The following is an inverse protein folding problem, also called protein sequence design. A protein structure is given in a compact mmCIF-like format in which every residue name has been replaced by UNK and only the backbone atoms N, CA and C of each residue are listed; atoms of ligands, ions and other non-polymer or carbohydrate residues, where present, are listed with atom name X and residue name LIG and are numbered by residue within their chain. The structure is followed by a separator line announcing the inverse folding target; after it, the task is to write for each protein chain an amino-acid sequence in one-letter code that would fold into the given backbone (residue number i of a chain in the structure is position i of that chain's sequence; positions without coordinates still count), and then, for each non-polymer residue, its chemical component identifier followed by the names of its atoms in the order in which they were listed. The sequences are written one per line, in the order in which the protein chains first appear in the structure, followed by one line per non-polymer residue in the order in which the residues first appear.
data_IF_700658845906
#
_entry.id   IF_700658845906
#
_cell.length_a   1.000
_cell.length_b   1.000
_cell.length_c   1.000
_cell.angle_alpha   90.00
_cell.angle_beta   90.00
_cell.angle_gamma   90.00
#
_symmetry.space_group_name_H-M   'P 1'
#
loop_
_entity.id
_entity.type
_entity.pdbx_description
1 polymer ?
#
# COMPACT_ATOMS: atom_id res chain seq x y z
N UNK A 1 14.76 -13.71 0.55
CA UNK A 1 13.78 -15.01 0.46
C UNK A 1 14.00 -15.25 2.11
N UNK A 2 12.57 -15.12 2.68
CA UNK A 2 12.90 -15.76 3.92
C UNK A 2 13.22 -17.41 3.77
N UNK A 3 14.14 -18.23 4.11
CA UNK A 3 14.49 -19.52 4.56
C UNK A 3 13.69 -20.40 5.45
N UNK A 4 12.52 -21.61 4.27
CA UNK A 4 12.30 -22.48 4.79
C UNK A 4 10.31 -21.90 4.61
N UNK A 5 10.29 -20.62 3.82
CA UNK A 5 9.20 -20.13 3.37
C UNK A 5 8.03 -20.91 2.01
N UNK A 6 7.03 -21.16 2.24
CA UNK A 6 6.68 -22.01 0.65
C UNK A 6 6.79 -20.68 -0.58
N UNK A 7 7.03 -21.48 -1.69
CA UNK A 7 6.98 -20.08 -2.95
C UNK A 7 6.16 -19.60 -3.17
N UNK A 8 4.71 -20.51 -3.15
CA UNK A 8 3.73 -19.96 -3.39
C UNK A 8 3.00 -18.35 -2.03
N UNK A 9 3.84 -18.13 -0.93
CA UNK A 9 3.42 -17.03 -0.35
C UNK A 9 4.07 -15.56 -0.86
N UNK A 10 5.49 -16.13 -1.21
CA UNK A 10 6.28 -15.33 -2.13
C UNK A 10 5.79 -14.58 -3.29
N UNK A 11 5.11 -15.55 -4.04
CA UNK A 11 4.64 -15.17 -5.31
C UNK A 11 3.17 -14.64 -5.28
N UNK A 12 2.47 -14.96 -4.30
CA UNK A 12 0.97 -14.50 -4.56
C UNK A 12 1.35 -12.80 -3.56
N UNK A 13 2.30 -12.56 -2.64
CA UNK A 13 2.87 -10.94 -2.27
C UNK A 13 3.49 -10.84 -3.36
N UNK A 14 3.70 -11.15 -4.34
CA UNK A 14 4.68 -10.36 -5.42
C UNK A 14 3.70 -10.18 -6.32
N UNK A 15 2.38 -10.61 -6.23
CA UNK A 15 2.31 -10.67 -7.66
C UNK A 15 0.80 -9.29 -6.98
N UNK A 16 0.07 -9.66 -5.54
CA UNK A 16 -0.69 -8.43 -5.13
C UNK A 16 -0.23 -7.42 -4.50
N UNK A 17 1.51 -6.85 -4.86
CA UNK A 17 2.08 -5.63 -4.65
C UNK A 17 1.75 -5.51 -6.19
N UNK A 18 2.22 -6.45 -7.26
CA UNK A 18 2.36 -5.76 -8.80
C UNK A 18 0.77 -5.28 -9.11
N UNK A 19 -0.48 -6.16 -8.66
CA UNK A 19 -1.84 -5.69 -9.15
C UNK A 19 -2.14 -4.37 -8.55
N UNK A 20 -1.45 -4.42 -7.25
CA UNK A 20 -1.84 -3.22 -6.23
C UNK A 20 -1.02 -2.13 -7.26
N UNK A 21 -0.05 -2.01 -7.43
CA UNK A 21 1.01 -0.77 -8.43
C UNK A 21 0.40 -0.46 -9.70
N UNK A 22 -0.57 -1.56 -10.32
CA UNK A 22 -0.81 -1.77 -11.36
C UNK A 22 -2.62 -0.87 -11.46
N UNK A 23 -3.66 -1.88 -10.54
CA UNK A 23 -4.60 -0.60 -9.89
C UNK A 23 -4.23 0.59 -9.87
N UNK A 24 -3.26 1.36 -9.31
CA UNK A 24 -3.34 2.63 -8.76
C UNK A 24 -2.98 3.39 -9.93
N UNK A 25 -2.22 2.38 -10.69
CA UNK A 25 -1.71 3.40 -12.15
C UNK A 25 -2.99 3.54 -12.79
N UNK A 26 -3.83 2.58 -12.89
CA UNK A 26 -5.14 2.61 -13.70
C UNK A 26 -6.29 3.79 -13.54
N UNK A 27 -6.03 3.57 -11.47
CA UNK A 27 -7.01 4.29 -11.04
C UNK A 27 -6.60 6.00 -11.89
N UNK A 28 -5.57 6.50 -11.84
CA UNK A 28 -4.52 7.58 -11.82
C UNK A 28 -5.10 7.56 -13.18
N UNK A 29 -4.92 6.73 -14.08
CA UNK A 29 -5.10 7.22 -15.81
C UNK A 29 -6.42 7.47 -16.31
N UNK A 30 -7.62 7.03 -15.17
CA UNK A 30 -9.09 6.74 -15.46
C UNK A 30 -9.88 8.09 -15.12
N UNK A 31 -9.17 8.84 -14.24
CA UNK A 31 -9.13 9.97 -13.49
C UNK A 31 -9.44 11.17 -15.17
N UNK A 32 -10.21 12.13 -14.78
CA UNK A 32 -10.99 12.76 -15.49
C UNK A 32 -9.85 14.26 -15.24
N UNK A 33 -8.96 14.35 -15.07
CA UNK A 33 -8.21 15.38 -14.60
C UNK A 33 -6.96 15.07 -16.18
N UNK A 34 -6.74 16.11 -16.36
CA UNK A 34 -5.47 15.90 -17.99
C UNK A 34 -4.27 15.70 -17.37
N UNK A 35 -3.88 16.83 -16.32
CA UNK A 35 -2.87 16.79 -15.61
C UNK A 35 -2.39 15.51 -14.50
N UNK A 36 -3.28 15.00 -13.99
CA UNK A 36 -3.36 13.90 -13.49
C UNK A 36 -3.11 12.44 -14.02
N UNK A 37 -3.57 12.34 -14.97
CA UNK A 37 -3.30 11.36 -16.21
C UNK A 37 -1.69 11.57 -16.77
N UNK A 38 -1.19 12.80 -16.81
CA UNK A 38 -0.20 12.83 -17.23
C UNK A 38 1.11 12.81 -15.99
N UNK A 39 0.74 12.84 -15.02
CA UNK A 39 1.36 12.96 -14.14
C UNK A 39 1.76 10.94 -13.34
N UNK A 40 0.61 10.36 -13.84
CA UNK A 40 0.63 9.26 -13.60
C UNK A 40 1.82 7.89 -13.83
N UNK A 41 2.38 8.49 -14.98
CA UNK A 41 3.59 7.93 -15.13
C UNK A 41 4.99 8.36 -13.94
N UNK A 42 5.16 9.51 -13.71
CA UNK A 42 5.89 10.15 -12.75
C UNK A 42 5.76 9.37 -11.30
N UNK A 43 4.57 9.16 -10.89
CA UNK A 43 4.25 8.79 -9.75
C UNK A 43 4.24 7.10 -9.55
N UNK A 44 4.00 6.59 -11.19
CA UNK A 44 4.35 5.05 -10.56
C UNK A 44 5.97 5.03 -10.71
N UNK A 45 6.60 5.92 -11.50
CA UNK A 45 8.56 5.64 -12.00
C UNK A 45 9.27 5.88 -10.15
N UNK A 46 8.13 6.70 -9.37
CA UNK A 46 8.59 7.37 -7.79
C UNK A 46 8.19 5.58 -7.32
N UNK A 47 6.97 5.18 -7.44
CA UNK A 47 6.33 4.14 -6.71
C UNK A 47 7.61 3.30 -7.03
N UNK A 48 7.74 2.65 -7.86
CA UNK A 48 8.56 1.72 -8.15
C UNK A 48 10.22 2.22 -7.82
N UNK A 49 11.07 3.40 -8.02
CA UNK A 49 11.99 3.33 -7.19
C UNK A 49 11.91 2.94 -5.77
N UNK A 50 11.01 3.57 -5.41
CA UNK A 50 10.46 3.39 -3.84
C UNK A 50 10.38 2.10 -3.06
N UNK A 51 9.34 1.29 -3.62
CA UNK A 51 10.14 -0.59 -3.69
C UNK A 51 11.11 -1.15 -3.90
N UNK A 52 12.12 -0.62 -4.64
CA UNK A 52 13.10 -0.80 -5.08
C UNK A 52 13.89 0.09 -3.44
N UNK A 53 13.84 0.77 -3.36
CA UNK A 53 14.75 1.38 -1.99
C UNK A 53 14.66 0.83 -0.63
N UNK A 54 12.86 0.35 -0.77
CA UNK A 54 12.70 -0.07 0.63
C UNK A 54 13.11 -1.55 0.68
N UNK A 55 12.95 -2.41 -0.66
CA UNK A 55 13.65 -3.73 -0.70
C UNK A 55 14.65 -3.87 -0.24
N UNK A 56 16.02 -2.82 -0.74
CA UNK A 56 17.17 -2.83 -0.27
C UNK A 56 17.31 -2.49 0.97
N UNK A 57 16.59 -1.35 1.31
CA UNK A 57 16.70 -1.13 3.06
C UNK A 57 16.15 -2.45 4.03
N UNK A 58 15.32 -3.17 3.58
CA UNK A 58 15.20 -4.79 3.85
C UNK A 58 16.39 -5.50 4.53
N UNK A 59 17.16 -5.60 3.56
CA UNK A 59 18.24 -6.60 3.34
C UNK A 59 19.70 -6.02 4.74
N UNK A 60 19.79 -4.20 4.41
CA UNK A 60 20.97 -4.03 4.81
C UNK A 60 20.80 -3.15 6.30
N UNK A 61 19.16 -2.75 6.78
CA UNK A 61 19.54 -1.31 7.44
C UNK A 61 18.31 -1.89 8.31
N UNK A 62 17.23 -2.83 8.23
CA UNK A 62 15.80 -3.23 9.27
C UNK A 62 16.05 -4.85 9.47
N UNK A 63 17.19 -5.56 8.94
CA UNK A 63 17.42 -6.75 9.42
C UNK A 63 18.64 -6.68 10.48
N UNK A 64 19.59 -5.24 10.48
CA UNK A 64 20.36 -5.47 11.44
C UNK A 64 20.56 -4.80 13.10
N UNK A 65 19.21 -4.18 12.98
CA UNK A 65 19.43 -4.09 14.46
C UNK A 65 18.17 -3.53 14.69
N UNK A 66 17.51 -4.53 15.19
CA UNK A 66 15.49 -4.79 15.54
C UNK A 66 15.36 -4.20 16.72
N UNK A 67 15.98 -3.49 17.62
CA UNK A 67 15.92 -2.92 18.72
C UNK A 67 15.97 -1.82 19.41
N UNK A 68 16.89 -0.86 17.97
CA UNK A 68 17.10 0.29 18.02
C UNK A 68 16.13 1.77 18.04
N UNK A 69 15.97 2.39 18.98
CA UNK A 69 14.83 3.46 19.54
C UNK A 69 15.56 4.52 18.69
N UNK A 70 14.82 5.25 18.23
CA UNK A 70 13.68 4.87 17.49
C UNK A 70 13.59 3.81 16.35
N UNK A 71 13.06 3.14 16.38
CA UNK A 71 13.00 1.44 15.33
C UNK A 71 13.33 2.21 13.78
N UNK A 72 14.07 1.51 12.74
CA UNK A 72 14.59 1.85 11.73
C UNK A 72 13.16 2.06 10.89
N UNK A 73 12.66 0.80 10.68
CA UNK A 73 11.63 0.81 9.82
C UNK A 73 10.55 2.39 10.17
N UNK A 74 10.64 3.09 11.42
CA UNK A 74 9.94 4.00 11.75
C UNK A 74 10.48 5.30 10.80
N UNK A 75 12.02 5.25 11.12
CA UNK A 75 12.48 6.34 10.64
C UNK A 75 12.56 6.32 8.85
N UNK A 76 13.10 5.16 8.63
CA UNK A 76 13.28 4.83 6.79
C UNK A 76 12.14 4.64 6.03
N UNK A 77 11.10 4.34 6.51
CA UNK A 77 9.62 3.24 5.78
C UNK A 77 8.69 4.23 6.12
N UNK A 78 8.15 4.75 7.38
CA UNK A 78 7.11 5.17 7.70
C UNK A 78 6.82 6.81 7.61
N UNK A 79 8.63 7.51 8.67
CA UNK A 79 8.20 9.28 8.21
C UNK A 79 8.55 9.95 7.13
N UNK A 80 9.41 9.32 5.98
CA UNK A 80 8.79 9.86 4.54
C UNK A 80 7.70 9.87 4.02
N UNK A 81 6.96 8.74 4.10
CA UNK A 81 5.75 8.45 3.81
C UNK A 81 4.78 9.95 4.44
N UNK A 82 4.81 9.58 5.94
CA UNK A 82 4.27 11.17 6.94
C UNK A 82 4.20 12.32 5.88
N UNK A 83 6.04 12.63 5.89
CA UNK A 83 5.92 13.93 5.31
C UNK A 83 5.67 14.02 4.09
N UNK A 84 6.08 13.16 3.04
CA UNK A 84 4.96 13.24 1.88
C UNK A 84 3.62 13.46 2.06
N UNK A 85 2.90 13.30 2.86
CA UNK A 85 1.61 12.92 2.66
C UNK A 85 1.28 14.53 3.22
N UNK A 86 1.91 15.09 4.14
CA UNK A 86 1.86 16.16 5.16
C UNK A 86 2.10 17.43 3.67
N UNK A 87 3.65 17.23 2.98
CA UNK A 87 3.58 18.14 2.03
C UNK A 87 2.57 18.34 1.10
N UNK A 88 1.93 17.39 0.67
CA UNK A 88 0.58 17.12 -0.39
C UNK A 88 -0.44 18.29 0.42
N UNK A 89 -0.45 18.02 1.49
CA UNK A 89 -1.78 18.53 2.11
C UNK A 89 -1.41 20.07 2.89
N UNK A 90 -0.02 20.37 2.36
CA UNK A 90 0.49 21.93 2.72
C UNK A 90 0.84 22.51 1.66
N UNK A 91 0.86 22.02 0.32
CA UNK A 91 1.08 23.11 -0.62
C UNK A 91 0.22 22.78 -1.75
N UNK A 92 0.04 24.16 -2.45
CA UNK A 92 -1.22 24.41 -3.34
C UNK A 92 -1.77 23.34 -4.17
N UNK A 93 -0.40 23.04 -4.65
CA UNK A 93 -0.82 21.68 -6.29
C UNK A 93 -0.72 20.53 -5.23
N UNK A 94 -0.16 20.38 -4.53
CA UNK A 94 -0.46 18.88 -3.91
C UNK A 94 -2.03 18.90 -3.68
N UNK A 95 -2.42 19.91 -2.77
CA UNK A 95 -3.99 19.92 -2.78
C UNK A 95 -4.50 19.97 -4.09
N UNK A 96 -4.61 20.56 -5.00
CA UNK A 96 -5.42 20.19 -6.25
C UNK A 96 -4.62 18.58 -6.78
N UNK A 97 -3.69 17.94 -6.66
CA UNK A 97 -3.17 17.03 -7.06
C UNK A 97 -4.82 15.98 -6.09
N UNK A 98 -4.62 15.90 -5.03
CA UNK A 98 -5.41 15.46 -4.32
C UNK A 98 -6.66 15.21 -4.52
N UNK A 99 -7.40 16.39 -4.63
CA UNK A 99 -8.41 16.70 -5.15
C UNK A 99 -8.95 16.31 -6.71
N UNK A 100 -8.11 15.85 -7.52
CA UNK A 100 -8.56 15.52 -8.79
C UNK A 100 -8.59 14.15 -8.78
N UNK A 101 -8.09 13.47 -7.79
CA UNK A 101 -8.05 11.82 -7.44
C UNK A 101 -9.30 10.94 -7.55
N UNK A 102 -9.28 10.52 -8.50
CA UNK A 102 -10.98 9.61 -8.00
C UNK A 102 -11.43 8.87 -7.22
N UNK A 103 -11.87 9.51 -6.01
CA UNK A 103 -11.98 8.69 -5.17
C UNK A 103 -12.60 7.72 -5.06
N UNK A 104 -13.62 6.96 -6.04
CA UNK A 104 -14.24 5.64 -6.20
C UNK A 104 -13.14 4.87 -6.52
N UNK A 105 -12.02 4.80 -7.21
CA UNK A 105 -11.39 4.52 -7.98
C UNK A 105 -9.90 3.91 -6.35
N UNK A 106 -9.46 4.92 -5.57
CA UNK A 106 -8.57 4.90 -4.38
C UNK A 106 -9.55 4.19 -3.49
N UNK A 107 -11.43 4.27 -3.21
CA UNK A 107 -11.66 3.18 -2.25
C UNK A 107 -11.79 1.90 -2.81
N UNK A 108 -12.05 1.25 -4.12
CA UNK A 108 -12.23 -0.05 -4.69
C UNK A 108 -10.48 -0.50 -4.57
N UNK A 109 -9.34 0.19 -5.09
CA UNK A 109 -8.14 -0.17 -4.33
C UNK A 109 -7.87 -0.87 -3.36
N UNK A 110 -8.44 -0.65 -2.18
CA UNK A 110 -8.38 -1.20 -0.80
C UNK A 110 -9.13 -2.99 -0.68
N UNK A 111 -9.61 -3.15 -1.69
CA UNK A 111 -9.84 -4.69 -2.21
C UNK A 111 -8.75 -5.27 -1.84
N UNK A 112 -7.54 -5.20 -2.14
CA UNK A 112 -6.11 -5.78 -2.60
C UNK A 112 -6.12 -6.15 -0.95
N UNK A 113 -6.51 -5.59 0.49
CA UNK A 113 -6.34 -5.87 1.66
C UNK A 113 -6.61 -7.70 1.81
N UNK A 114 -7.64 -7.93 1.30
CA UNK A 114 -8.10 -9.75 1.29
C UNK A 114 -6.76 -10.63 1.02
N UNK A 115 -5.94 -10.08 -0.39
CA UNK A 115 -4.98 -11.49 -0.26
C UNK A 115 -4.22 -10.97 0.65
N UNK A 116 -3.73 -9.48 0.38
CA UNK A 116 -2.53 -9.64 1.72
C UNK A 116 -2.77 -10.22 3.01
N UNK A 117 -3.74 -9.86 3.64
CA UNK A 117 -4.35 -11.20 4.71
C UNK A 117 -4.06 -12.38 4.86
N UNK A 118 -4.39 -12.78 3.63
CA UNK A 118 -3.95 -14.16 2.91
C UNK A 118 -2.77 -14.48 3.38
N UNK A 119 -2.04 -14.09 2.57
CA UNK A 119 -0.42 -13.47 3.02
C UNK A 119 -0.15 -13.70 4.28
N UNK A 120 -0.30 -12.41 5.03
CA UNK A 120 -0.11 -12.30 6.15
C UNK A 120 -0.47 -13.68 7.84
N UNK A 121 -1.48 -14.19 7.47
CA UNK A 121 -1.76 -15.65 7.98
C UNK A 121 -1.11 -16.43 7.58
N UNK A 122 -0.59 -16.90 6.19
CA UNK A 122 0.24 -17.68 5.88
C UNK A 122 1.96 -17.86 6.76
N UNK A 123 2.09 -16.25 6.87
CA UNK A 123 3.51 -15.76 7.49
C UNK A 123 3.33 -16.35 8.71
N UNK A 124 2.15 -16.21 9.42
CA UNK A 124 2.08 -16.24 10.84
C UNK A 124 2.11 -17.49 11.06
N UNK A 125 1.11 -18.89 10.17
CA UNK A 125 1.55 -20.24 10.24
C UNK A 125 2.82 -20.72 10.23
N UNK A 126 3.63 -19.99 9.28
CA UNK A 126 4.96 -20.15 9.66
C UNK A 126 6.23 -19.65 10.39
N UNK A 127 5.50 -18.76 11.30
CA UNK A 127 5.96 -18.00 12.58
C UNK A 127 6.95 -16.82 12.16
N UNK A 128 6.77 -16.24 10.83
CA UNK A 128 7.79 -15.14 10.46
C UNK A 128 7.13 -14.03 10.42
N UNK A 129 6.04 -13.76 11.11
CA UNK A 129 4.82 -12.76 11.37
C UNK A 129 4.01 -13.16 12.85
N UNK A 130 3.77 -11.72 14.14
CA UNK A 130 3.25 -11.90 15.03
C UNK A 130 1.70 -12.44 14.60
N UNK A 131 0.99 -12.83 15.62
CA UNK A 131 -0.40 -12.92 15.27
C UNK A 131 -1.17 -11.47 15.64
N UNK A 132 -0.86 -11.03 16.08
CA UNK A 132 -1.04 -9.14 16.44
C UNK A 132 -1.53 -8.76 14.89
N UNK A 133 -0.51 -9.05 13.85
CA UNK A 133 -0.49 -8.59 12.61
C UNK A 133 -1.58 -9.33 11.83
N UNK A 134 -2.03 -10.48 11.89
CA UNK A 134 -3.03 -10.88 11.30
C UNK A 134 -5.09 -10.63 11.28
N UNK A 135 -5.79 -11.01 11.13
CA UNK A 135 -7.01 -11.05 11.18
C UNK A 135 -7.21 -11.50 12.64
N UNK A 136 -6.79 -12.17 13.18
CA UNK A 136 -6.92 -13.05 14.40
C UNK A 136 -6.42 -11.96 15.86
N UNK A 137 -5.37 -11.09 15.21
CA UNK A 137 -4.76 -10.57 16.50
C UNK A 137 -5.22 -8.96 15.97
N UNK A 138 -6.50 -8.54 16.48
CA UNK A 138 -7.09 -7.21 16.36
C UNK A 138 -7.19 -6.40 15.10
N UNK A 139 -6.29 -6.76 14.22
CA UNK A 139 -6.05 -6.45 12.51
C UNK A 139 -7.80 -6.38 11.69
N UNK A 140 -8.27 -5.43 11.83
CA UNK A 140 -9.48 -5.32 10.96
C UNK A 140 -9.78 -5.33 9.57
N UNK A 141 -8.53 -4.86 8.74
CA UNK A 141 -7.76 -4.86 7.50
C UNK A 141 -8.77 -5.04 6.32
N UNK A 142 -9.36 -6.90 6.84
CA UNK A 142 -9.77 -7.69 5.89
C UNK A 142 -11.26 -7.08 6.08
N UNK A 143 -12.04 -6.40 7.02
CA UNK A 143 -13.40 -5.96 7.05
C UNK A 143 -13.19 -4.52 5.76
N UNK A 144 -12.29 -3.44 5.91
CA UNK A 144 -12.11 -2.62 5.30
C UNK A 144 -11.58 -2.77 3.63
N UNK A 145 -11.37 -4.55 3.66
CA UNK A 145 -10.82 -4.66 2.11
C UNK A 145 -12.24 -5.35 1.63
N UNK A 146 -12.78 -5.79 2.13
CA UNK A 146 -14.26 -6.43 1.60
C UNK A 146 -15.43 -5.28 1.99
N UNK A 147 -15.74 -4.27 2.40
CA UNK A 147 -16.44 -3.25 2.15
C UNK A 147 -16.46 -2.31 1.71
N UNK A 148 -14.90 -2.11 0.84
CA UNK A 148 -14.53 -1.43 0.09
C UNK A 148 -14.80 -1.39 -1.41
N UNK A 149 -15.58 -2.53 -2.07
CA UNK A 149 -16.41 -2.30 -3.20
C UNK A 149 -18.10 -1.88 -2.77
N UNK A 150 -18.25 -2.01 -1.44
CA UNK A 150 -19.89 -1.91 -1.50
C UNK A 150 -19.87 -0.18 -1.02
N UNK A 151 -19.06 0.31 -0.32
CA UNK A 151 -18.76 1.61 0.11
C UNK A 151 -18.23 2.85 -1.38
N UNK A 152 -17.37 2.18 -2.48
CA UNK A 152 -17.18 2.42 -3.61
C UNK A 152 -18.52 3.18 -4.16
N UNK A 153 -19.14 1.90 -4.48
CA UNK A 153 -20.31 1.74 -5.50
C UNK A 153 -21.71 2.84 -4.67
N UNK A 154 -22.06 2.17 -3.35
CA UNK A 154 -23.12 3.36 -2.57
C UNK A 154 -22.54 4.01 -2.03
N UNK A 155 -21.95 4.38 -1.57
CA UNK A 155 -21.31 5.77 -1.15
C UNK A 155 -20.61 6.70 -1.99
N UNK A 156 -19.48 6.44 -2.54
CA UNK A 156 -19.22 7.69 -3.54
C UNK A 156 -19.79 7.42 -5.66
N UNK A 157 -20.40 6.57 -5.79
CA UNK A 157 -20.99 6.81 -7.14
C UNK A 157 -22.48 7.05 -7.10
N UNK A 158 -23.38 6.11 -5.90
CA UNK A 158 -24.53 6.38 -6.08
C UNK A 158 -25.42 7.81 -5.37
N UNK A 159 -24.38 8.71 -4.39
CA UNK A 159 -24.23 9.61 -4.28
C UNK A 159 -24.29 11.03 -5.20
N UNK A 160 -23.72 10.70 -6.14
CA UNK A 160 -23.79 12.12 -6.98
C UNK A 160 -25.07 11.76 -8.15
#
# INVERSE_FOLDING_TARGET
MIIGLPLYVSLVFGLTTAATLFLFYRGLRMSNAATTRKQSIHVLRFLISWLVIQGFLTQYVYSTDTDSVPPKIVLFGILPMILGTAVLFLTRKGKGFVDSLPLAGLTMINVVRIPVEVVLCWLFINGSVPEMMTFEGRNFDIIAGITAPLIAYFGVVKKK
#
